data_IF_048544560222
#
_entry.id   IF_048544560222
#
_cell.length_a   1.000
_cell.length_b   1.000
_cell.length_c   1.000
_cell.angle_alpha   90.00
_cell.angle_beta   90.00
_cell.angle_gamma   90.00
#
_symmetry.space_group_name_H-M   'P 1'
#
loop_
_entity.id
_entity.type
_entity.pdbx_description
1 polymer ?
#
# COMPACT_ATOMS: atom_id res chain seq x y z
N UNK A 1 -4.81 -9.21 -17.11
CA UNK A 1 -4.41 -7.86 -16.87
C UNK A 1 -4.36 -8.09 -15.29
N UNK A 2 -3.25 -7.64 -14.48
CA UNK A 2 -2.99 -7.26 -13.23
C UNK A 2 -3.65 -5.95 -12.48
N UNK A 3 -3.67 -6.29 -10.93
CA UNK A 3 -4.81 -5.33 -10.20
C UNK A 3 -3.57 -4.44 -9.53
N UNK A 4 -4.12 -2.91 -9.67
CA UNK A 4 -3.45 -2.03 -8.78
C UNK A 4 -4.00 -1.66 -7.80
N UNK A 5 -3.37 -1.43 -6.52
CA UNK A 5 -3.90 -1.61 -5.52
C UNK A 5 -2.98 -0.60 -4.20
N UNK A 6 -4.16 0.63 -4.26
CA UNK A 6 -3.55 1.55 -3.21
C UNK A 6 -3.60 1.53 -1.93
N UNK A 7 -2.60 0.79 -1.08
CA UNK A 7 -2.42 1.04 0.32
C UNK A 7 -2.63 2.28 0.61
N UNK A 8 -3.85 3.27 1.27
CA UNK A 8 -3.61 4.40 2.00
C UNK A 8 -4.82 4.79 2.90
N UNK A 9 -4.23 5.43 3.91
CA UNK A 9 -4.74 6.08 4.52
C UNK A 9 -4.14 7.65 5.58
N UNK A 10 -5.23 8.66 6.01
CA UNK A 10 -4.59 9.53 6.37
C UNK A 10 -3.81 9.74 7.94
N UNK A 11 -3.99 8.23 8.39
CA UNK A 11 -3.26 8.60 9.66
C UNK A 11 -1.70 8.01 9.37
N UNK A 12 -1.05 8.58 10.45
CA UNK A 12 0.52 8.01 10.09
C UNK A 12 0.28 6.95 10.79
N UNK A 13 1.14 5.91 10.88
CA UNK A 13 1.65 5.02 12.07
C UNK A 13 0.22 3.67 12.05
N UNK A 14 -0.18 3.87 11.23
CA UNK A 14 -1.49 3.00 10.51
C UNK A 14 -0.91 1.31 10.31
N UNK A 15 0.47 1.12 9.81
CA UNK A 15 0.51 0.21 9.45
C UNK A 15 0.73 0.15 7.68
N UNK A 16 0.76 1.00 7.07
CA UNK A 16 0.11 1.41 5.55
C UNK A 16 1.48 0.38 4.46
N UNK A 17 3.17 1.15 5.16
CA UNK A 17 4.34 0.78 4.57
C UNK A 17 4.20 -0.92 4.87
N UNK A 18 4.24 -1.20 6.42
CA UNK A 18 4.20 -2.56 7.29
C UNK A 18 3.21 -3.41 6.10
N UNK A 19 2.12 -2.77 5.54
CA UNK A 19 1.14 -4.25 5.13
C UNK A 19 1.30 -4.11 3.53
N UNK A 20 2.50 -2.84 2.93
CA UNK A 20 2.22 -2.86 1.34
C UNK A 20 3.81 -4.13 1.33
N UNK A 21 4.76 -3.83 2.03
CA UNK A 21 5.75 -4.45 1.81
C UNK A 21 5.58 -6.14 1.94
N UNK A 22 4.60 -6.29 3.42
CA UNK A 22 4.20 -7.77 3.72
C UNK A 22 3.61 -8.74 2.96
N UNK A 23 2.65 -7.52 2.46
CA UNK A 23 1.87 -8.24 1.36
C UNK A 23 2.20 -8.44 -0.02
N UNK A 24 3.18 -7.27 -0.20
CA UNK A 24 3.64 -8.31 -1.35
C UNK A 24 4.71 -8.91 -1.28
N UNK A 25 5.64 -9.19 -0.45
CA UNK A 25 6.09 -10.47 -0.05
C UNK A 25 5.38 -11.50 -0.02
N UNK A 26 4.08 -11.80 0.54
CA UNK A 26 3.25 -13.03 0.80
C UNK A 26 2.94 -13.23 -0.68
N UNK A 27 2.09 -12.30 -1.57
CA UNK A 27 1.84 -12.85 -2.89
C UNK A 27 2.96 -13.54 -3.38
N UNK A 28 3.82 -12.47 -3.24
CA UNK A 28 5.12 -13.29 -3.72
C UNK A 28 5.71 -14.64 -3.77
N UNK A 29 6.20 -14.75 -2.28
CA UNK A 29 6.00 -16.65 -2.43
C UNK A 29 4.63 -18.02 -2.88
N UNK A 30 3.60 -16.92 -3.15
CA UNK A 30 2.57 -17.84 -3.66
C UNK A 30 2.31 -17.45 -5.21
N UNK A 31 3.79 -17.32 -5.72
CA UNK A 31 4.04 -17.25 -6.93
C UNK A 31 3.64 -15.90 -8.01
N UNK A 32 2.81 -14.98 -6.99
CA UNK A 32 2.27 -13.97 -7.74
C UNK A 32 3.62 -12.65 -8.81
N UNK A 33 3.82 -12.36 -9.67
CA UNK A 33 4.49 -11.46 -9.88
C UNK A 33 4.06 -9.93 -9.20
N UNK A 34 4.55 -9.38 -8.45
CA UNK A 34 4.21 -8.15 -7.52
C UNK A 34 5.24 -6.88 -7.87
N UNK A 35 4.37 -5.83 -8.24
CA UNK A 35 5.49 -4.82 -8.55
C UNK A 35 5.05 -3.62 -7.29
N UNK A 36 5.87 -3.13 -6.43
CA UNK A 36 5.54 -2.36 -5.21
C UNK A 36 6.28 -0.93 -5.98
N UNK A 37 5.28 -0.12 -5.31
CA UNK A 37 5.65 1.39 -5.94
C UNK A 37 5.59 1.80 -4.60
N UNK A 38 6.60 2.94 -3.84
CA UNK A 38 6.57 3.58 -2.92
C UNK A 38 6.77 5.05 -3.27
N UNK A 39 5.51 5.55 -2.98
CA UNK A 39 4.48 6.80 -3.31
C UNK A 39 4.77 7.61 -2.25
N UNK A 40 5.63 7.39 -1.19
CA UNK A 40 6.01 8.19 0.33
C UNK A 40 7.45 8.87 -0.04
N UNK A 41 7.67 9.99 0.33
CA UNK A 41 9.14 11.02 0.01
C UNK A 41 9.56 10.30 1.10
N UNK A 42 9.02 9.66 2.27
CA UNK A 42 9.99 8.83 3.06
C UNK A 42 10.56 7.71 3.37
N UNK A 43 10.53 7.28 1.87
CA UNK A 43 11.20 5.85 1.50
C UNK A 43 10.82 4.70 2.25
N UNK A 44 10.18 4.45 3.26
CA UNK A 44 10.02 3.72 3.85
C UNK A 44 10.07 1.88 3.35
N UNK A 45 9.35 1.79 2.40
CA UNK A 45 8.45 0.68 1.86
C UNK A 45 10.73 0.20 0.68
N UNK A 46 10.90 1.09 0.30
CA UNK A 46 12.07 1.42 -0.35
C UNK A 46 13.22 0.70 0.72
N UNK A 47 13.72 1.14 2.25
CA UNK A 47 14.28 0.80 3.06
C UNK A 47 13.95 -0.84 3.74
N UNK A 48 12.77 -0.88 3.73
CA UNK A 48 12.02 -1.87 4.60
C UNK A 48 12.12 -3.15 3.46
N UNK A 49 12.54 -2.80 2.05
CA UNK A 49 12.86 -3.95 1.04
C UNK A 49 14.36 -4.46 0.82
N UNK A 50 15.33 -3.21 1.90
CA UNK A 50 16.94 -3.76 2.00
C UNK A 50 17.47 -2.67 0.82
N UNK A 51 16.70 -1.40 -0.06
CA UNK A 51 17.15 -0.78 -0.47
C UNK A 51 17.85 0.41 -0.17
N UNK A 52 19.17 0.63 -0.21
CA UNK A 52 19.79 2.02 0.11
C UNK A 52 18.69 3.67 -0.30
N UNK A 53 18.15 3.88 0.51
CA UNK A 53 17.26 4.87 -0.39
C UNK A 53 18.63 6.22 -0.91
N UNK A 54 20.02 6.47 -0.10
CA UNK A 54 20.65 7.22 -0.24
C UNK A 54 21.40 6.90 -1.60
N UNK A 55 21.55 5.65 -2.11
CA UNK A 55 22.11 5.50 -3.31
C UNK A 55 20.81 5.26 -4.56
N UNK A 56 19.36 5.94 -4.84
CA UNK A 56 18.39 6.05 -5.63
C UNK A 56 18.51 7.37 -6.56
N UNK A 57 19.04 6.88 -7.38
CA UNK A 57 19.27 8.03 -8.15
C UNK A 57 17.97 8.04 -9.26
N UNK A 58 17.31 7.24 -9.66
CA UNK A 58 15.93 7.46 -9.99
C UNK A 58 15.17 6.31 -9.10
N UNK A 59 13.69 7.41 -9.39
CA UNK A 59 12.44 6.21 -8.78
C UNK A 59 11.07 7.06 -8.90
N UNK A 60 10.09 6.96 -8.47
CA UNK A 60 8.53 7.36 -7.97
C UNK A 60 8.69 8.70 -8.65
N UNK A 61 9.78 9.69 -8.24
CA UNK A 61 9.79 11.18 -8.28
C UNK A 61 9.81 10.99 -10.09
N UNK A 62 10.85 10.69 -10.50
CA UNK A 62 11.12 10.55 -12.10
C UNK A 62 9.99 10.19 -13.39
N UNK A 63 9.35 9.21 -12.31
CA UNK A 63 8.09 8.24 -13.02
C UNK A 63 7.11 9.53 -13.33
N UNK A 64 6.57 10.24 -12.24
CA UNK A 64 5.64 11.33 -12.06
C UNK A 64 6.22 12.41 -12.76
N UNK A 65 7.42 12.79 -12.94
CA UNK A 65 7.83 14.23 -13.64
C UNK A 65 7.37 13.60 -15.06
N UNK A 66 7.76 12.43 -15.41
CA UNK A 66 7.79 11.54 -16.71
C UNK A 66 9.33 11.82 -17.37
N UNK A 67 10.13 12.09 -16.89
CA UNK A 67 11.50 12.46 -17.39
C UNK A 67 12.04 11.13 -17.06
N UNK A 68 11.41 9.83 -16.77
CA UNK A 68 12.12 8.62 -16.85
C UNK A 68 10.24 7.87 -17.15
N UNK A 69 10.69 6.69 -18.04
CA UNK A 69 10.14 5.42 -18.19
C UNK A 69 9.53 4.50 -16.49
N UNK A 70 8.35 4.04 -16.18
CA UNK A 70 8.67 3.19 -14.80
C UNK A 70 9.31 2.09 -15.02
N UNK A 71 9.68 1.55 -16.19
CA UNK A 71 9.81 0.26 -17.13
C UNK A 71 11.85 0.44 -16.46
N UNK A 72 12.19 1.95 -16.82
CA UNK A 72 13.60 2.02 -16.61
C UNK A 72 13.46 2.35 -14.45
N UNK A 73 12.83 2.61 -13.96
CA UNK A 73 13.26 2.66 -12.64
C UNK A 73 13.13 1.63 -11.94
N UNK A 74 12.28 0.48 -12.33
CA UNK A 74 12.18 -0.74 -11.63
C UNK A 74 13.49 -1.77 -11.00
N UNK A 75 13.56 -2.51 -10.29
CA UNK A 75 14.78 -2.56 -9.51
C UNK A 75 13.77 -3.92 -9.00
N UNK A 76 15.00 -4.92 -8.78
CA UNK A 76 14.71 -6.37 -8.31
C UNK A 76 14.82 -6.44 -7.09
N UNK A 77 14.41 -6.68 -6.05
CA UNK A 77 14.72 -6.77 -4.26
C UNK A 77 14.94 -8.16 -4.21
N UNK A 78 15.16 -8.56 -2.79
CA UNK A 78 15.36 -9.77 -1.94
C UNK A 78 14.85 -10.52 -1.93
N UNK A 79 13.29 -10.08 -1.89
CA UNK A 79 12.11 -10.83 -1.78
C UNK A 79 11.19 -11.48 -3.48
N UNK A 80 11.19 -13.20 -3.05
CA UNK A 80 10.99 -13.37 -4.72
C UNK A 80 9.54 -12.98 -5.30
N UNK A 81 9.71 -12.64 -6.47
CA UNK A 81 9.09 -12.56 -7.30
C UNK A 81 8.11 -10.91 -7.15
N UNK A 82 9.27 -10.13 -6.38
CA UNK A 82 9.12 -9.05 -6.16
C UNK A 82 9.46 -8.36 -6.61
N UNK A 83 9.36 -6.99 -7.64
CA UNK A 83 10.65 -5.74 -8.13
C UNK A 83 9.81 -4.68 -7.31
N UNK A 84 10.27 -3.61 -7.32
CA UNK A 84 10.25 -2.18 -6.59
C UNK A 84 10.14 -1.09 -7.34
N UNK A 85 9.65 0.19 -7.41
CA UNK A 85 9.66 1.33 -8.23
C UNK A 85 10.17 2.09 -6.68
N UNK A 86 11.49 2.71 -6.21
CA UNK A 86 11.58 3.52 -5.45
C UNK A 86 11.51 4.63 -5.24
N UNK A 87 10.98 5.48 -4.27
CA UNK A 87 11.03 6.52 -3.78
C UNK A 87 12.55 7.08 -3.08
N UNK A 88 12.18 8.15 -3.23
CA UNK A 88 13.67 9.06 -2.29
C UNK A 88 13.11 10.37 -1.95
N UNK A 89 13.73 11.14 -0.87
CA UNK A 89 13.21 12.59 -0.34
C UNK A 89 13.09 13.56 -1.62
N UNK A 90 13.13 13.37 -2.53
CA UNK A 90 13.43 14.58 -3.86
C UNK A 90 11.83 14.14 -4.20
N UNK A 91 10.44 13.13 -3.91
CA UNK A 91 9.11 13.07 -4.45
C UNK A 91 8.35 14.59 -3.66
N UNK A 92 9.42 15.03 -2.24
CA UNK A 92 8.19 15.80 -2.09
C UNK A 92 8.01 17.03 -3.26
N UNK A 93 8.87 17.54 -3.93
CA UNK A 93 9.14 18.44 -4.91
C UNK A 93 7.67 18.51 -5.89
N UNK A 94 7.48 16.73 -6.30
CA UNK A 94 6.28 16.61 -6.69
C UNK A 94 4.84 17.66 -6.68
N UNK A 95 4.50 17.19 -5.04
CA UNK A 95 3.54 18.48 -4.67
C UNK A 95 3.64 20.06 -5.48
N UNK A 96 4.54 20.68 -5.50
CA UNK A 96 5.02 21.58 -5.67
C UNK A 96 5.05 21.85 -7.47
N UNK A 97 5.82 20.93 -7.81
CA UNK A 97 6.41 20.81 -9.44
C UNK A 97 5.26 20.64 -10.32
N UNK A 98 3.69 19.67 -9.74
CA UNK A 98 2.77 19.21 -10.77
C UNK A 98 1.45 20.75 -10.54
N UNK A 99 2.02 21.86 -9.55
CA UNK A 99 0.71 22.34 -9.18
C UNK A 99 0.06 23.04 -10.55
N UNK A 100 1.05 23.32 -11.51
CA UNK A 100 0.52 23.98 -12.85
C UNK A 100 0.32 23.41 -14.35
N UNK A 101 1.15 21.75 -14.16
CA UNK A 101 0.58 20.81 -15.02
C UNK A 101 -1.02 20.51 -15.01
N UNK A 102 -1.70 20.60 -16.03
CA UNK A 102 -2.99 19.85 -16.72
C UNK A 102 -2.59 18.26 -16.10
N UNK A 103 -3.87 17.39 -16.15
CA UNK A 103 -4.18 16.04 -15.43
C UNK A 103 -3.12 16.01 -14.34
N UNK A 104 -2.18 16.61 -13.66
CA UNK A 104 -1.42 16.88 -12.34
C UNK A 104 -2.21 15.01 -11.90
N UNK A 105 -2.89 14.85 -11.85
CA UNK A 105 -3.45 13.68 -10.41
C UNK A 105 -3.69 12.54 -11.62
N UNK A 106 -3.74 12.42 -12.81
CA UNK A 106 -3.47 11.38 -13.70
C UNK A 106 -1.99 10.83 -14.52
N UNK A 107 -0.81 11.68 -13.53
CA UNK A 107 0.66 11.39 -14.02
C UNK A 107 0.77 9.70 -13.78
N UNK A 108 0.61 9.28 -12.03
CA UNK A 108 1.18 8.00 -11.70
C UNK A 108 0.31 6.97 -12.61
N UNK A 109 -1.03 7.31 -13.21
CA UNK A 109 -2.16 6.39 -14.12
C UNK A 109 -1.62 6.09 -15.72
N UNK A 110 -0.79 7.11 -16.22
CA UNK A 110 -0.78 7.34 -17.54
C UNK A 110 1.14 7.04 -17.39
N UNK A 111 1.96 6.67 -16.27
CA UNK A 111 2.83 6.39 -16.09
C UNK A 111 3.32 4.77 -15.96
N UNK A 112 1.86 4.44 -15.18
CA UNK A 112 1.91 2.95 -15.01
C UNK A 112 1.18 1.76 -15.68
N UNK A 113 0.78 2.73 -16.67
CA UNK A 113 -0.40 1.81 -17.67
C UNK A 113 0.12 0.66 -18.48
N UNK A 114 1.20 0.67 -18.99
CA UNK A 114 1.73 -0.56 -19.61
C UNK A 114 2.53 -1.84 -18.49
N UNK A 115 2.63 -1.16 -17.67
CA UNK A 115 3.08 -2.38 -16.39
C UNK A 115 1.61 -3.50 -16.01
N UNK A 116 0.63 -3.07 -16.54
CA UNK A 116 -0.34 -3.87 -15.91
C UNK A 116 -0.50 -5.13 -16.39
N UNK A 117 0.11 -5.71 -17.78
CA UNK A 117 0.14 -6.74 -18.12
C UNK A 117 1.39 -7.35 -17.97
N UNK A 118 2.37 -7.13 -17.46
CA UNK A 118 3.51 -7.59 -16.93
C UNK A 118 3.80 -8.26 -15.17
N UNK A 119 2.76 -7.58 -14.49
CA UNK A 119 2.28 -8.33 -13.17
C UNK A 119 1.01 -8.52 -12.51
N UNK A 120 1.10 -9.39 -11.78
CA UNK A 120 -0.73 -9.75 -11.28
C UNK A 120 -1.24 -9.00 -10.24
N UNK A 121 -0.14 -7.90 -9.68
CA UNK A 121 -0.55 -6.99 -8.70
C UNK A 121 0.63 -6.24 -8.52
N UNK A 122 -0.15 -4.82 -8.64
CA UNK A 122 0.84 -3.50 -8.42
C UNK A 122 0.50 -2.93 -6.79
N UNK A 123 1.42 -3.10 -6.27
CA UNK A 123 0.90 -2.32 -4.93
C UNK A 123 1.17 -0.72 -4.33
N UNK A 124 0.32 -0.12 -4.57
CA UNK A 124 1.12 1.28 -3.66
C UNK A 124 1.03 1.85 -2.89
N UNK A 125 2.78 2.22 -1.94
CA UNK A 125 2.49 2.63 -0.76
C UNK A 125 2.01 4.08 -0.50
N UNK A 126 1.08 4.75 -0.14
CA UNK A 126 0.85 5.55 -0.15
C UNK A 126 1.14 6.71 1.46
N UNK A 127 1.88 7.93 0.99
CA UNK A 127 2.01 8.64 2.25
C UNK A 127 0.51 8.84 3.25
N UNK A 128 1.58 8.91 4.45
CA UNK A 128 0.20 9.74 5.19
C UNK A 128 -0.48 11.33 5.20
N UNK A 129 -1.03 11.40 4.01
CA UNK A 129 -1.58 12.38 3.46
C UNK A 129 -2.63 12.33 2.38
N UNK A 130 -3.50 13.26 2.31
CA UNK A 130 -4.40 12.83 1.55
C UNK A 130 -3.92 14.17 0.09
N UNK A 131 -3.02 14.62 -0.31
CA UNK A 131 -2.13 15.21 -0.88
C UNK A 131 -2.21 14.89 -2.66
N UNK A 132 -1.25 15.96 -3.38
CA UNK A 132 -1.53 14.66 -4.71
C UNK A 132 -0.84 13.85 -5.23
N UNK A 133 0.31 13.19 -4.38
CA UNK A 133 0.46 12.47 -4.76
C UNK A 133 -0.18 10.66 -4.21
N UNK A 134 -1.11 11.07 -2.86
CA UNK A 134 -2.07 10.20 -2.59
C UNK A 134 -3.41 10.04 -3.75
N UNK A 135 -3.77 11.34 -4.38
CA UNK A 135 -4.42 11.61 -5.53
C UNK A 135 -4.30 10.87 -6.51
N UNK A 136 -3.10 10.59 -6.99
CA UNK A 136 -2.05 9.86 -8.33
C UNK A 136 -2.37 8.25 -7.83
N UNK A 137 -1.93 7.94 -6.92
CA UNK A 137 -2.26 6.48 -6.14
C UNK A 137 -3.45 6.29 -6.18
N UNK A 138 -4.56 6.44 -6.03
CA UNK A 138 -6.33 6.96 -5.85
C UNK A 138 -7.08 6.83 -7.66
N UNK A 139 -6.23 7.11 -8.36
CA UNK A 139 -6.59 7.91 -9.50
C UNK A 139 -5.94 6.80 -10.57
N UNK A 140 -4.80 6.00 -10.04
CA UNK A 140 -3.97 4.68 -11.40
C UNK A 140 -4.84 3.52 -10.15
N UNK A 141 -5.47 3.27 -9.39
CA UNK A 141 -5.75 2.03 -8.42
C UNK A 141 -7.40 1.71 -9.50
N UNK A 142 -7.18 -0.18 -9.30
CA UNK A 142 -8.35 -0.40 -9.39
C UNK A 142 -9.33 -0.28 -8.31
N UNK A 143 -8.21 -0.81 -6.73
CA UNK A 143 -8.83 -0.58 -5.91
C UNK A 143 -8.24 -0.38 -4.31
N UNK A 144 -8.74 0.03 -3.15
CA UNK A 144 -7.82 0.65 -2.23
C UNK A 144 -8.19 -0.58 -1.11
N UNK A 145 -6.76 -0.86 -0.02
CA UNK A 145 -6.96 -0.99 1.23
C UNK A 145 -6.60 -0.50 1.85
N UNK A 146 -7.41 0.28 3.13
CA UNK A 146 -7.45 0.73 4.57
C UNK A 146 -6.79 0.03 5.48
N UNK A 147 -5.60 -0.06 6.00
CA UNK A 147 -4.95 -0.33 7.52
C UNK A 147 -5.43 0.68 8.34
N UNK A 148 -6.58 -0.30 9.31
CA UNK A 148 -6.85 0.28 10.15
C UNK A 148 -6.48 -0.10 11.80
N UNK A 149 -5.61 0.76 12.38
CA UNK A 149 -5.03 0.64 13.40
C UNK A 149 -6.24 0.53 14.92
N UNK A 150 -6.12 -0.99 15.85
CA UNK A 150 -7.23 -1.18 16.55
C UNK A 150 -7.12 -0.07 18.08
N UNK A 151 -6.77 1.32 17.34
CA UNK A 151 -6.77 2.33 18.66
C UNK A 151 -7.67 3.76 18.42
N UNK A 152 -8.55 4.10 19.75
CA UNK A 152 -9.37 5.11 19.39
C UNK A 152 -9.76 5.96 18.68
N UNK A 153 -8.78 6.11 17.78
CA UNK A 153 -8.89 7.37 16.91
C UNK A 153 -9.08 6.64 15.48
N UNK A 154 -8.89 5.71 15.60
CA UNK A 154 -8.93 4.87 14.60
C UNK A 154 -10.04 5.27 13.17
N UNK A 155 -11.34 5.16 13.78
CA UNK A 155 -12.36 5.89 12.90
C UNK A 155 -12.51 7.42 12.56
N UNK A 156 -12.10 8.44 13.09
CA UNK A 156 -11.69 9.84 12.93
C UNK A 156 -11.23 9.59 12.10
N UNK A 157 -9.98 9.65 11.74
CA UNK A 157 -9.89 9.86 10.51
C UNK A 157 -10.32 9.07 8.90
N UNK A 158 -11.09 7.67 9.40
CA UNK A 158 -11.47 7.09 8.27
C UNK A 158 -12.80 7.81 7.39
N UNK A 159 -13.58 8.35 8.05
CA UNK A 159 -14.39 9.54 7.47
C UNK A 159 -13.86 10.32 6.45
N UNK A 160 -12.59 11.00 6.55
CA UNK A 160 -11.95 11.59 6.03
C UNK A 160 -11.89 10.98 4.82
N UNK A 161 -10.92 9.76 4.77
CA UNK A 161 -10.21 9.24 3.86
C UNK A 161 -11.66 8.64 2.44
N UNK A 162 -12.53 7.96 3.37
CA UNK A 162 -14.23 7.93 2.76
C UNK A 162 -14.77 9.03 1.66
N UNK A 163 -14.63 9.96 2.03
CA UNK A 163 -14.73 11.21 1.47
C UNK A 163 -13.90 11.38 0.20
N UNK A 164 -12.86 11.44 0.93
CA UNK A 164 -11.85 11.65 -0.60
C UNK A 164 -12.05 10.58 -2.02
N UNK A 165 -12.03 9.28 -1.29
CA UNK A 165 -12.17 8.20 -2.02
C UNK A 165 -13.66 8.10 -2.83
N UNK A 166 -14.85 9.26 -2.45
CA UNK A 166 -15.41 9.66 -2.89
C UNK A 166 -15.78 10.36 -4.01
N UNK A 167 -14.62 11.69 -3.93
CA UNK A 167 -14.16 12.68 -4.53
C UNK A 167 -13.30 11.69 -5.96
N UNK A 168 -12.51 11.44 -5.60
CA UNK A 168 -11.86 10.54 -6.52
C UNK A 168 -12.61 9.76 -7.38
N UNK A 169 -13.38 8.86 -6.90
CA UNK A 169 -14.68 8.06 -7.64
C UNK A 169 -15.16 9.11 -8.70
N UNK A 170 -15.66 10.42 -7.94
CA UNK A 170 -16.69 11.47 -8.86
C UNK A 170 -16.14 12.13 -10.00
N UNK A 171 -14.67 12.19 -9.49
CA UNK A 171 -13.87 13.34 -10.59
C UNK A 171 -12.86 12.70 -11.18
N UNK A 172 -11.91 11.76 -10.84
CA UNK A 172 -11.08 10.82 -11.95
C UNK A 172 -10.58 9.82 -12.22
N UNK A 173 -11.64 8.70 -11.01
CA UNK A 173 -11.50 7.17 -11.13
C UNK A 173 -12.92 6.58 -10.54
N UNK A 174 -13.75 6.90 -11.73
CA UNK A 174 -14.92 6.41 -11.27
C UNK A 174 -15.12 4.39 -11.09
N UNK A 175 -14.09 3.91 -11.70
CA UNK A 175 -13.93 2.62 -11.19
C UNK A 175 -13.31 2.03 -9.77
N UNK A 176 -12.38 3.26 -9.31
CA UNK A 176 -11.98 2.43 -7.94
C UNK A 176 -12.87 2.31 -7.07
N UNK A 177 -12.79 0.80 -6.62
CA UNK A 177 -13.06 0.20 -5.29
C UNK A 177 -12.78 0.08 -4.19
N UNK A 178 -13.21 -0.20 -3.10
CA UNK A 178 -12.72 -0.29 -1.74
C UNK A 178 -12.17 -2.12 -1.72
N UNK A 179 -11.13 -2.30 -1.78
CA UNK A 179 -10.44 -3.52 -1.56
C UNK A 179 -10.83 -4.43 -0.41
N UNK A 180 -10.76 -3.23 0.95
CA UNK A 180 -11.36 -3.83 1.99
C UNK A 180 -10.20 -2.55 3.15
N UNK A 181 -10.75 -3.02 4.22
CA UNK A 181 -10.52 -2.77 5.59
C UNK A 181 -9.38 -3.43 6.17
N UNK A 182 -7.85 -3.25 6.46
CA UNK A 182 -7.23 -4.54 6.88
C UNK A 182 -7.19 -3.63 8.54
N UNK A 183 -7.77 -4.59 9.55
CA UNK A 183 -7.28 -4.45 11.01
C UNK A 183 -5.93 -4.48 11.59
N UNK A 184 -5.18 -3.78 12.11
CA UNK A 184 -3.83 -3.72 12.46
C UNK A 184 -3.93 -3.47 13.66
N UNK A 185 -2.55 -4.04 13.96
CA UNK A 185 -1.70 -3.98 15.46
C UNK A 185 -2.83 -4.52 16.76
N UNK A 186 -3.68 -5.29 16.94
CA UNK A 186 -4.85 -5.84 17.24
C UNK A 186 -3.85 -6.74 18.39
N UNK A 187 -4.49 -6.37 19.53
CA UNK A 187 -3.93 -6.86 21.03
C UNK A 187 -5.34 -7.60 21.42
N UNK A 188 -5.86 -8.53 21.60
CA UNK A 188 -6.74 -9.36 22.19
C UNK A 188 -7.11 -9.24 23.66
N UNK A 189 -5.62 -8.84 24.19
CA UNK A 189 -5.83 -8.52 25.84
C UNK A 189 -6.69 -6.92 25.91
N UNK A 190 -6.30 -6.00 25.02
CA UNK A 190 -6.85 -4.91 25.12
C UNK A 190 -8.61 -4.83 24.73
N UNK A 191 -9.38 -4.27 26.44
CA UNK A 191 -10.48 -3.83 25.72
C UNK A 191 -11.01 -3.04 24.39
N UNK A 192 -10.10 -1.89 24.65
CA UNK A 192 -10.26 -1.06 23.25
C UNK A 192 -9.85 -1.66 21.89
N UNK A 193 -9.11 -2.39 22.06
CA UNK A 193 -8.65 -3.26 20.53
C UNK A 193 -10.17 -3.76 20.56
N UNK A 194 -10.68 -4.91 21.27
CA UNK A 194 -11.52 -5.38 20.72
C UNK A 194 -13.34 -4.54 20.42
N UNK A 195 -13.30 -4.08 21.50
CA UNK A 195 -14.24 -2.34 20.74
C UNK A 195 -13.90 -1.55 19.74
N UNK A 196 -12.58 -1.46 18.82
CA UNK A 196 -12.41 -0.84 17.64
C UNK A 196 -13.03 -1.94 16.63
N UNK A 197 -12.25 -2.99 16.83
CA UNK A 197 -13.16 -4.42 15.60
C UNK A 197 -14.12 -4.22 15.68
N UNK A 198 -15.21 -4.61 16.89
CA UNK A 198 -16.50 -4.64 16.76
C UNK A 198 -17.65 -2.98 16.03
N UNK A 199 -16.89 -1.91 16.55
CA UNK A 199 -17.26 -1.40 15.81
C UNK A 199 -17.03 -0.63 14.31
N UNK A 200 -16.11 -1.00 13.81
CA UNK A 200 -15.32 -1.28 12.31
C UNK A 200 -16.56 -2.22 11.75
N UNK A 201 -16.33 -3.06 12.24
CA UNK A 201 -17.23 -4.37 11.77
C UNK A 201 -18.79 -4.23 11.46
N UNK A 202 -19.49 -3.52 12.63
CA UNK A 202 -20.86 -3.22 12.76
C UNK A 202 -21.32 -1.80 11.92
N UNK A 203 -20.29 -1.08 11.57
CA UNK A 203 -20.08 -0.10 10.31
C UNK A 203 -20.02 -0.59 8.59
N UNK A 204 -18.70 -1.50 8.96
CA UNK A 204 -18.10 -1.92 7.39
C UNK A 204 -18.52 -3.30 7.27
N UNK A 205 -18.91 -4.53 7.57
CA UNK A 205 -19.34 -5.70 7.93
C UNK A 205 -19.03 -6.01 6.63
N UNK A 206 -18.66 -5.91 5.34
CA UNK A 206 -18.78 -6.50 3.90
C UNK A 206 -17.70 -5.88 3.47
N UNK A 207 -16.86 -4.82 4.03
CA UNK A 207 -15.80 -4.15 3.67
C UNK A 207 -14.18 -4.62 4.09
N UNK A 208 -14.82 -5.27 5.36
CA UNK A 208 -13.50 -5.56 6.65
C UNK A 208 -12.63 -7.08 6.32
N UNK A 209 -11.62 -7.19 6.32
CA UNK A 209 -11.42 -8.80 5.85
C UNK A 209 -11.10 -9.44 7.14
N UNK A 210 -11.31 -10.68 6.85
CA UNK A 210 -11.71 -11.44 8.26
C UNK A 210 -10.12 -11.97 8.70
N UNK A 211 -9.02 -11.51 8.25
CA UNK A 211 -7.66 -11.48 8.63
C UNK A 211 -7.48 -10.44 9.42
N UNK A 212 -7.03 -10.32 10.42
CA UNK A 212 -6.12 -9.39 11.51
C UNK A 212 -5.43 -9.58 11.44
N UNK A 213 -4.29 -8.33 11.71
CA UNK A 213 -2.74 -8.06 11.64
C UNK A 213 -2.47 -7.83 13.06
N UNK A 214 -1.99 -8.82 13.82
CA UNK A 214 -1.86 -8.88 16.00
C UNK A 214 -1.05 -7.95 15.30
N UNK A 215 -0.63 -7.22 16.76
CA UNK A 215 0.81 -6.31 17.26
C UNK A 215 1.50 -7.84 17.65
N UNK A 216 2.88 -7.51 16.70
CA UNK A 216 4.01 -8.36 16.71
C UNK A 216 5.57 -7.23 16.39
N UNK A 217 5.98 -7.91 16.86
CA UNK A 217 7.04 -6.96 17.70
C UNK A 217 8.21 -7.17 16.38
N UNK A 218 8.17 -8.46 15.80
CA UNK A 218 9.16 -8.93 14.49
C UNK A 218 8.59 -8.08 13.81
N UNK A 219 7.73 -7.42 13.01
CA UNK A 219 6.92 -6.80 12.27
C UNK A 219 7.80 -5.25 12.47
N UNK A 220 8.11 -4.63 13.29
CA UNK A 220 8.61 -3.65 13.72
C UNK A 220 10.38 -3.81 13.59
N UNK A 221 10.85 -4.82 13.93
CA UNK A 221 12.01 -5.22 13.83
C UNK A 221 12.38 -5.65 12.07
N UNK A 222 12.05 -6.18 11.44
CA UNK A 222 12.27 -6.57 9.65
C UNK A 222 12.78 -5.55 9.27
N UNK A 223 12.14 -4.39 9.33
CA UNK A 223 12.46 -3.06 8.30
C UNK A 223 14.21 -2.88 8.53
N UNK A 224 14.65 -2.92 9.86
CA UNK A 224 15.64 -2.68 10.30
C UNK A 224 16.79 -3.43 9.79
N UNK A 225 16.19 -4.55 9.29
CA UNK A 225 17.16 -5.65 8.70
C UNK A 225 16.85 -5.59 7.30
N UNK A 226 16.37 -4.42 6.44
CA UNK A 226 15.54 -4.18 5.22
C UNK A 226 15.45 -5.53 4.53
N UNK A 227 14.54 -6.56 5.45
CA UNK A 227 13.57 -7.33 4.96
C UNK A 227 12.25 -7.24 5.06
N UNK A 228 11.38 -8.13 4.42
CA UNK A 228 10.45 -8.50 4.91
C UNK A 228 10.11 -9.20 5.78
N UNK A 229 8.97 -9.78 6.51
CA UNK A 229 8.71 -10.21 7.74
C UNK A 229 8.79 -11.76 6.93
N UNK A 230 8.35 -12.36 6.53
CA UNK A 230 8.64 -13.34 5.64
C UNK A 230 9.71 -14.09 5.30
N UNK A 231 10.79 -12.65 5.19
CA UNK A 231 12.13 -13.72 5.17
C UNK A 231 12.79 -13.35 6.18
N UNK A 232 12.49 -12.31 7.63
CA UNK A 232 13.03 -12.61 8.45
C UNK A 232 12.90 -13.68 9.42
N UNK A 233 11.35 -13.59 9.65
CA UNK A 233 10.73 -14.40 10.55
C UNK A 233 9.49 -15.32 10.10
N UNK A 234 9.79 -16.30 9.23
CA UNK A 234 8.53 -17.23 8.55
C UNK A 234 7.54 -17.47 9.38
N UNK A 235 8.14 -18.28 10.67
CA UNK A 235 7.53 -18.31 11.55
C UNK A 235 6.29 -17.62 12.61
N UNK A 236 6.49 -16.40 12.82
CA UNK A 236 6.21 -14.88 13.20
C UNK A 236 4.63 -15.27 12.91
N UNK A 237 3.97 -14.76 14.05
CA UNK A 237 2.49 -14.43 13.83
C UNK A 237 2.28 -13.25 12.58
N UNK A 238 3.21 -12.46 12.42
CA UNK A 238 2.83 -11.62 11.49
C UNK A 238 3.37 -11.99 9.93
N UNK A 239 4.04 -12.91 9.59
CA UNK A 239 4.41 -14.03 8.31
C UNK A 239 2.85 -14.50 8.54
N UNK A 240 2.44 -15.26 9.62
CA UNK A 240 1.43 -15.96 9.63
C UNK A 240 -0.19 -15.47 8.81
N UNK A 241 -0.21 -13.78 9.34
CA UNK A 241 -0.84 -12.99 9.39
C UNK A 241 -0.86 -12.31 7.66
N UNK A 242 0.42 -12.08 7.30
CA UNK A 242 -0.05 -11.47 6.07
C UNK A 242 -0.25 -12.46 4.55
N UNK A 243 0.44 -13.76 5.11
CA UNK A 243 0.08 -15.20 4.34
C UNK A 243 -1.64 -15.17 4.24
N UNK A 244 -2.56 -15.27 5.73
CA UNK A 244 -3.38 -15.74 5.35
C UNK A 244 -4.30 -14.32 4.89
N UNK A 245 -4.25 -12.62 4.91
CA UNK A 245 -4.50 -11.50 4.13
C UNK A 245 -3.92 -12.17 2.88
N UNK A 246 -3.09 -12.48 1.99
CA UNK A 246 -2.54 -12.57 0.88
C UNK A 246 -3.24 -13.28 -0.05
N UNK A 247 -3.79 -14.87 0.69
CA UNK A 247 -4.62 -15.73 0.34
C UNK A 247 -6.21 -15.46 0.35
N UNK A 248 -6.49 -14.24 1.25
CA UNK A 248 -8.37 -14.26 1.60
C UNK A 248 -8.19 -13.10 0.11
N UNK A 249 -6.77 -12.31 0.01
CA UNK A 249 -7.28 -11.21 -1.06
C UNK A 249 -7.20 -11.83 -2.34
N UNK A 250 -6.42 -13.02 -2.40
CA UNK A 250 -6.79 -13.69 -3.72
C UNK A 250 -7.99 -14.51 -4.17
N UNK A 251 -8.49 -15.06 -3.14
CA UNK A 251 -9.88 -15.85 -3.14
C UNK A 251 -10.82 -14.54 -3.64
N UNK A 252 -10.58 -13.64 -2.81
CA UNK A 252 -11.61 -12.72 -3.66
C UNK A 252 -12.02 -11.63 -4.66
N UNK A 253 -10.54 -11.83 -5.48
CA UNK A 253 -10.53 -11.38 -6.54
C UNK A 253 -10.41 -12.63 -7.65
N UNK A 254 -10.95 -14.03 -6.96
CA UNK A 254 -11.26 -15.21 -8.33
C UNK A 254 -12.64 -14.92 -8.17
N UNK A 255 -13.26 -14.60 -7.27
CA UNK A 255 -14.59 -14.73 -6.68
C UNK A 255 -15.26 -13.55 -7.98
N UNK A 256 -14.18 -12.44 -8.32
CA UNK A 256 -14.59 -11.30 -9.21
C UNK A 256 -14.52 -11.35 -10.31
N UNK A 257 -13.91 -12.21 -10.86
CA UNK A 257 -13.99 -12.71 -11.98
C UNK A 257 -15.10 -13.58 -12.71
#
# INVERSE_FOLDING_TARGET
MGKIIAIANQKGGVGKTTTTVNLAASLGVLEKKVLLIDADPQANATSGLGIDVDAVEIGTYQVLEHTKTARETIIQTSSPNVDLIPAHIDLVAIEIELVDKDDREYMMKQAIRDLKDSYDYILIDCAPSLGLLTLNALTAADSVIIPIQCEYFALEGLGKLLNTIKSVQRIHNPDLDIEGMLLTMYDARLRLSNQVVEEVKKHFSDMVFDTIIQRNVRLGEAPSYGESIIKYDASSKGAINYLNMANELLKKNKEKV
#
